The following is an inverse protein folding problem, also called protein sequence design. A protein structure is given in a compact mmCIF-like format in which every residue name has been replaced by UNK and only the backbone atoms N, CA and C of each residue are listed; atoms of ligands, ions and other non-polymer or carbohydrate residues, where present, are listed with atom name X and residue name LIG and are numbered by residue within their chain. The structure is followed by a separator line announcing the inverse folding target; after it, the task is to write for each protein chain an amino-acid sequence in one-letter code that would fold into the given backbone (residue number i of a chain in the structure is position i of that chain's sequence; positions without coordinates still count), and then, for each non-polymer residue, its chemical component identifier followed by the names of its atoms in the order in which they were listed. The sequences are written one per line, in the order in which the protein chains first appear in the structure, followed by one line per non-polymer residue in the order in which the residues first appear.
data_IF_112009360626
#
_entry.id   IF_112009360626
#
_cell.length_a   1.000
_cell.length_b   1.000
_cell.length_c   1.000
_cell.angle_alpha   90.00
_cell.angle_beta   90.00
_cell.angle_gamma   90.00
#
_symmetry.space_group_name_H-M   'P 1'
#
loop_
_entity.id
_entity.type
_entity.pdbx_description
1 polymer ?
#
# COMPACT_ATOMS: atom_id res chain seq x y z
N UNK A 1 1.92 15.13 17.10
CA UNK A 1 1.16 14.83 15.94
C UNK A 1 2.03 14.24 15.06
N UNK A 2 1.88 12.77 14.54
CA UNK A 2 2.97 11.44 14.34
C UNK A 2 2.30 11.34 12.74
N UNK A 3 1.22 11.85 12.31
CA UNK A 3 0.91 11.22 11.22
C UNK A 3 1.34 12.01 9.69
N UNK A 4 2.18 13.20 9.87
CA UNK A 4 2.82 13.58 8.89
C UNK A 4 4.46 13.08 8.09
N UNK A 5 4.81 12.31 9.05
CA UNK A 5 6.52 11.93 8.81
C UNK A 5 6.76 10.57 8.26
N UNK A 6 5.47 10.08 7.25
CA UNK A 6 6.15 8.89 7.18
C UNK A 6 6.01 9.48 5.31
N UNK A 7 6.48 10.97 5.51
CA UNK A 7 7.03 11.59 4.30
C UNK A 7 8.28 12.13 4.29
N UNK A 8 9.41 11.42 5.42
CA UNK A 8 10.75 11.84 5.22
C UNK A 8 11.85 10.83 3.79
N UNK A 9 11.27 11.30 2.89
CA UNK A 9 11.84 11.39 1.79
C UNK A 9 11.23 11.81 0.33
N UNK A 10 11.80 12.59 -0.67
CA UNK A 10 10.59 13.23 -1.27
C UNK A 10 9.80 12.58 -2.11
N UNK A 11 8.57 11.72 -1.90
CA UNK A 11 8.03 10.93 -2.47
C UNK A 11 7.49 11.99 -3.49
N UNK A 12 7.58 11.61 -4.33
CA UNK A 12 6.64 12.61 -5.52
C UNK A 12 5.35 11.96 -5.69
N UNK A 13 4.99 11.00 -5.51
CA UNK A 13 3.91 11.02 -5.79
C UNK A 13 2.86 11.08 -6.39
N UNK A 14 1.65 11.34 -6.61
CA UNK A 14 0.79 12.01 -7.51
C UNK A 14 0.10 13.06 -7.14
N UNK A 15 0.87 14.32 -7.19
CA UNK A 15 0.44 15.81 -7.16
C UNK A 15 -1.06 16.03 -7.84
N UNK A 16 -0.90 15.40 -8.83
CA UNK A 16 -2.12 15.82 -9.28
C UNK A 16 -3.64 15.20 -8.99
N UNK A 17 -3.17 14.55 -8.37
CA UNK A 17 -4.79 13.95 -7.56
C UNK A 17 -5.06 14.73 -6.36
N UNK A 18 -4.17 15.72 -5.75
CA UNK A 18 -4.27 16.73 -4.93
C UNK A 18 -5.09 18.09 -4.99
N UNK A 19 -6.33 17.98 -5.45
CA UNK A 19 -7.23 18.88 -6.35
C UNK A 19 -8.53 19.33 -6.05
N UNK A 20 -8.75 18.40 -5.14
CA UNK A 20 -9.88 18.37 -4.37
C UNK A 20 -10.15 19.09 -2.81
N UNK A 21 -10.72 20.22 -2.76
CA UNK A 21 -11.80 20.30 -1.28
C UNK A 21 -12.17 19.16 -1.32
N UNK A 22 -11.86 18.07 -0.32
CA UNK A 22 -12.74 17.55 0.70
C UNK A 22 -14.44 18.36 1.54
N UNK A 23 -15.31 17.56 1.71
CA UNK A 23 -16.01 18.24 2.22
C UNK A 23 -15.84 18.79 3.40
N UNK A 24 -16.33 20.19 3.62
CA UNK A 24 -16.10 20.47 4.89
C UNK A 24 -15.16 21.60 4.72
N UNK A 25 -14.24 21.83 3.88
CA UNK A 25 -12.87 23.05 3.81
C UNK A 25 -12.28 22.33 3.62
N UNK A 26 -12.27 21.11 4.16
CA UNK A 26 -10.64 20.11 4.05
C UNK A 26 -9.84 19.88 2.83
N UNK A 27 -8.67 20.35 2.44
CA UNK A 27 -7.73 19.76 1.45
C UNK A 27 -7.82 18.04 1.36
N UNK A 28 -7.61 17.48 0.25
CA UNK A 28 -7.66 16.33 0.48
C UNK A 28 -6.94 16.13 -1.11
N UNK A 29 -6.74 14.54 -1.05
CA UNK A 29 -5.81 13.55 -2.30
C UNK A 29 -7.06 12.79 -2.72
N UNK A 30 -7.45 12.39 -4.17
CA UNK A 30 -7.99 11.23 -4.65
C UNK A 30 -7.26 10.26 -4.50
N UNK A 31 -8.32 9.20 -4.56
CA UNK A 31 -7.95 7.70 -3.63
C UNK A 31 -7.32 6.97 -4.75
N UNK A 32 -5.60 7.12 -4.82
CA UNK A 32 -4.90 6.10 -6.23
C UNK A 32 -5.72 4.96 -6.98
N UNK A 33 -6.31 5.10 -8.05
CA UNK A 33 -6.76 4.47 -8.68
C UNK A 33 -8.56 4.29 -8.30
N UNK A 34 -9.29 5.39 -7.92
CA UNK A 34 -10.56 5.05 -7.55
C UNK A 34 -10.36 5.47 -8.82
N UNK A 35 -12.10 6.02 -9.81
CA UNK A 35 -12.94 6.07 -10.98
C UNK A 35 -12.23 7.56 -11.23
N UNK A 36 -12.94 8.13 -10.13
CA UNK A 36 -12.02 9.91 -10.27
C UNK A 36 -10.97 10.15 -10.31
N UNK A 37 -10.15 9.53 -9.67
CA UNK A 37 -8.47 9.68 -9.81
C UNK A 37 -8.46 9.11 -11.42
N UNK A 38 -8.58 7.78 -11.54
CA UNK A 38 -8.60 7.48 -13.47
C UNK A 38 -8.65 8.63 -14.57
N UNK A 39 -9.98 8.98 -13.93
CA UNK A 39 -10.69 9.93 -14.93
C UNK A 39 -9.45 11.64 -15.36
N UNK A 40 -8.76 11.98 -13.84
CA UNK A 40 -7.87 12.69 -13.51
C UNK A 40 -6.76 12.62 -14.19
N UNK A 41 -5.81 11.68 -13.41
CA UNK A 41 -4.67 11.13 -14.03
C UNK A 41 -5.08 9.31 -14.53
N UNK A 42 -5.26 9.41 -15.92
CA UNK A 42 -5.40 7.81 -16.23
C UNK A 42 -3.88 7.21 -15.90
N UNK A 43 -4.27 5.68 -15.61
CA UNK A 43 -3.30 4.66 -14.76
C UNK A 43 -2.19 5.36 -13.80
N UNK A 44 -3.20 5.86 -12.95
CA UNK A 44 -2.63 6.51 -11.45
C UNK A 44 -2.06 6.01 -10.74
N UNK A 45 -1.96 4.29 -11.07
CA UNK A 45 -1.51 3.34 -10.41
C UNK A 45 -0.08 3.32 -10.77
N UNK A 46 0.24 3.11 -12.41
CA UNK A 46 1.32 3.07 -13.09
C UNK A 46 2.19 4.06 -12.60
N UNK A 47 1.51 5.52 -12.91
CA UNK A 47 2.40 6.84 -12.36
C UNK A 47 2.99 6.89 -10.91
N UNK A 48 1.92 5.99 -10.38
CA UNK A 48 2.90 6.00 -8.61
C UNK A 48 3.81 5.61 -8.43
N UNK A 49 3.40 4.48 -9.20
CA UNK A 49 4.76 3.17 -9.55
C UNK A 49 5.83 3.48 -10.31
N UNK A 50 6.10 4.18 -10.96
CA UNK A 50 7.20 4.80 -11.76
C UNK A 50 7.83 5.75 -10.98
N UNK A 51 7.22 6.50 -10.33
CA UNK A 51 7.53 8.04 -9.76
C UNK A 51 8.35 7.66 -8.23
N UNK A 52 7.37 6.91 -7.72
CA UNK A 52 8.14 6.16 -6.62
C UNK A 52 9.59 5.00 -6.68
N UNK A 53 9.67 4.59 -7.73
CA UNK A 53 10.43 3.73 -7.79
C UNK A 53 10.21 2.34 -7.61
N UNK A 54 9.04 2.02 -7.84
CA UNK A 54 8.49 0.71 -7.33
C UNK A 54 7.85 -0.20 -8.59
N UNK A 55 8.42 -1.58 -8.00
CA UNK A 55 8.07 -2.61 -8.69
C UNK A 55 6.77 -3.55 -8.42
N UNK A 56 6.00 -4.20 -8.82
CA UNK A 56 4.95 -5.17 -8.71
C UNK A 56 5.87 -6.11 -7.68
N UNK A 57 5.45 -6.83 -6.73
CA UNK A 57 5.91 -8.15 -6.15
C UNK A 57 5.28 -9.18 -7.03
N UNK A 58 6.26 -10.22 -7.89
CA UNK A 58 6.13 -11.15 -8.74
C UNK A 58 5.10 -12.23 -7.84
N UNK A 59 4.27 -12.48 -8.82
CA UNK A 59 2.46 -13.05 -8.86
C UNK A 59 2.08 -12.65 -7.93
N UNK A 60 1.95 -11.36 -7.37
CA UNK A 60 0.79 -10.74 -6.48
C UNK A 60 -0.48 -10.87 -7.06
N UNK A 61 -1.17 -11.04 -8.16
CA UNK A 61 -2.36 -10.80 -8.81
C UNK A 61 -2.88 -12.12 -8.83
N UNK A 62 -1.56 -13.19 -8.74
CA UNK A 62 -2.00 -14.73 -8.79
C UNK A 62 -3.03 -14.93 -7.67
N UNK A 63 -3.41 -16.20 -7.71
CA UNK A 63 -4.16 -17.02 -6.44
C UNK A 63 -2.91 -17.40 -5.62
N UNK A 64 -1.88 -16.80 -5.55
CA UNK A 64 -0.76 -17.24 -4.44
C UNK A 64 -0.72 -17.08 -3.05
N UNK A 65 -0.83 -18.26 -2.26
CA UNK A 65 -0.56 -17.69 -0.55
C UNK A 65 0.63 -17.56 -0.33
N UNK A 66 1.02 -16.46 0.25
CA UNK A 66 2.36 -15.84 1.10
C UNK A 66 2.75 -16.69 1.91
N UNK A 67 3.74 -17.41 1.96
CA UNK A 67 3.96 -17.76 4.08
C UNK A 67 4.73 -16.15 4.51
N UNK A 68 5.20 -16.41 5.56
CA UNK A 68 5.90 -15.31 6.18
C UNK A 68 7.13 -15.42 5.99
N UNK A 69 7.73 -16.82 5.25
CA UNK A 69 8.97 -16.88 4.70
C UNK A 69 9.52 -16.21 3.52
N UNK A 70 8.51 -16.37 2.88
CA UNK A 70 8.27 -15.46 1.45
C UNK A 70 7.96 -14.00 2.05
N UNK A 71 7.19 -13.26 2.57
CA UNK A 71 7.55 -11.89 3.05
C UNK A 71 8.84 -11.54 3.44
N UNK A 72 8.96 -12.47 4.69
CA UNK A 72 10.72 -12.23 5.41
C UNK A 72 11.71 -12.05 3.80
N UNK A 73 11.62 -12.76 2.71
CA UNK A 73 12.50 -12.50 1.80
C UNK A 73 12.24 -11.13 0.87
N UNK A 74 11.18 -11.65 0.41
CA UNK A 74 10.85 -9.68 0.04
C UNK A 74 11.29 -8.66 0.93
N UNK A 75 10.79 -8.83 1.94
CA UNK A 75 11.40 -7.30 2.72
C UNK A 75 12.79 -7.50 2.90
N UNK A 76 13.64 -8.74 2.82
CA UNK A 76 14.95 -8.49 2.90
C UNK A 76 16.00 -8.24 1.35
N UNK A 77 15.22 -8.38 0.78
CA UNK A 77 15.58 -8.62 -1.18
C UNK A 77 15.00 -7.02 -1.04
N UNK A 78 13.96 -5.88 -1.26
CA UNK A 78 13.91 -5.33 -1.81
C UNK A 78 13.09 -3.98 -0.29
N UNK A 79 13.40 -4.46 0.38
CA UNK A 79 12.62 -3.53 2.09
C UNK A 79 11.64 -3.36 2.02
N UNK A 80 10.52 -2.79 2.81
CA UNK A 80 9.07 -2.39 2.86
C UNK A 80 8.08 -2.97 1.47
N UNK A 81 7.57 -3.64 1.77
CA UNK A 81 6.02 -3.86 0.95
C UNK A 81 4.90 -2.66 1.14
N UNK A 82 4.81 -1.94 0.41
CA UNK A 82 3.27 -1.40 -0.02
C UNK A 82 2.01 -2.62 -0.59
N UNK A 83 1.00 -2.59 0.28
CA UNK A 83 0.54 -3.77 -0.13
C UNK A 83 -1.49 -2.89 -0.08
N UNK A 84 -2.09 -3.32 -1.00
CA UNK A 84 -3.43 -3.08 -1.10
C UNK A 84 -4.37 -4.17 -0.25
N UNK A 85 -4.75 -3.67 0.67
CA UNK A 85 -6.17 -4.37 1.09
C UNK A 85 -7.30 -4.67 1.22
N UNK A 86 -8.42 -5.12 1.36
CA UNK A 86 -9.97 -4.67 2.11
C UNK A 86 -10.08 -4.13 3.30
N UNK A 87 -10.21 -3.28 4.33
CA UNK A 87 -10.00 -2.85 5.67
C UNK A 87 -11.50 -3.27 5.99
N UNK A 88 -11.55 -3.79 6.77
CA UNK A 88 -13.48 -3.29 7.29
C UNK A 88 -13.60 -2.32 8.61
N UNK A 89 -14.63 -1.72 7.85
CA UNK A 89 -14.79 -0.03 8.63
C UNK A 89 -15.37 -0.65 10.34
N UNK A 90 -15.09 0.30 11.35
CA UNK A 90 -15.48 -0.38 12.50
C UNK A 90 -16.95 0.21 12.29
N UNK A 91 -18.16 -0.59 13.47
CA UNK A 91 -19.16 -0.89 13.50
C UNK A 91 -19.95 -0.10 12.96
N UNK A 92 -20.36 -1.03 11.41
CA UNK A 92 -21.50 -0.54 11.10
C UNK A 92 -20.74 0.39 9.38
N UNK A 93 -19.31 0.49 9.14
CA UNK A 93 -19.22 0.62 8.01
C UNK A 93 -18.80 -0.21 7.27
N UNK A 94 -19.21 -0.07 5.61
CA UNK A 94 -18.95 -1.06 4.54
C UNK A 94 -17.40 -1.20 4.44
N UNK A 95 -17.10 -2.30 3.95
CA UNK A 95 -15.09 -2.81 3.87
C UNK A 95 -14.99 -1.36 2.44
N UNK A 96 -13.56 -1.58 3.05
CA UNK A 96 -13.25 -0.01 1.67
C UNK A 96 -11.89 -0.56 1.62
N UNK A 97 -11.76 -0.07 0.30
CA UNK A 97 -9.81 -0.18 -0.52
C UNK A 97 -8.94 0.64 0.15
N UNK A 98 -8.00 0.07 0.82
CA UNK A 98 -7.10 0.41 1.97
C UNK A 98 -5.65 -0.07 1.92
N UNK A 99 -4.56 1.14 1.85
CA UNK A 99 -3.27 0.84 1.80
C UNK A 99 -2.48 0.93 2.88
N UNK A 100 -1.34 -0.18 2.93
CA UNK A 100 -0.46 -0.34 4.12
C UNK A 100 0.83 -0.73 4.20
N UNK A 101 1.57 -0.71 4.78
CA UNK A 101 3.19 -1.20 4.63
C UNK A 101 3.52 -2.14 5.30
N UNK A 102 4.20 -3.42 4.74
CA UNK A 102 4.48 -4.19 5.64
C UNK A 102 6.28 -4.04 6.24
N UNK A 103 6.62 -3.71 7.45
CA UNK A 103 7.77 -3.60 7.82
C UNK A 103 8.26 -4.29 8.26
N UNK A 104 7.76 -6.03 8.73
CA UNK A 104 8.29 -6.70 9.48
C UNK A 104 7.64 -7.95 9.81
N UNK A 105 8.25 -8.86 9.67
CA UNK A 105 7.59 -10.19 10.27
C UNK A 105 8.36 -10.76 11.80
N UNK A 106 7.59 -10.93 12.64
CA UNK A 106 7.87 -11.29 14.04
C UNK A 106 7.00 -11.99 14.66
N UNK A 107 7.59 -12.95 14.81
CA UNK A 107 6.54 -14.07 16.34
C UNK A 107 4.80 -14.15 14.99
N UNK A 108 5.26 -15.32 14.14
CA UNK A 108 4.15 -15.80 13.84
C UNK A 108 3.08 -14.71 12.63
N UNK A 109 3.61 -13.49 12.89
CA UNK A 109 2.51 -12.73 12.41
C UNK A 109 3.53 -11.52 11.25
N UNK A 110 3.29 -10.88 10.64
CA UNK A 110 3.72 -9.83 9.81
C UNK A 110 3.19 -8.71 10.34
N UNK A 111 3.56 -7.74 10.52
CA UNK A 111 3.77 -6.06 11.47
C UNK A 111 3.89 -5.04 9.86
N UNK A 112 3.28 -4.53 10.15
CA UNK A 112 3.03 -3.42 9.05
C UNK A 112 2.35 -1.97 10.22
N UNK A 113 2.37 -0.82 8.93
CA UNK A 113 2.21 0.55 9.23
C UNK A 113 0.62 1.04 8.82
N UNK A 114 -0.47 0.43 9.06
CA UNK A 114 -1.80 1.43 9.09
C UNK A 114 -1.46 2.61 8.91
N UNK A 115 -1.76 3.79 7.93
CA UNK A 115 -1.68 5.00 8.48
C UNK A 115 -3.03 5.46 9.56
N UNK A 116 -3.84 4.95 9.45
CA UNK A 116 -5.14 4.71 10.22
C UNK A 116 -4.94 4.24 11.35
N UNK A 117 -4.21 3.33 11.75
CA UNK A 117 -4.27 2.80 12.87
C UNK A 117 -2.36 2.70 13.74
N UNK A 118 -2.03 3.43 13.45
CA UNK A 118 -0.57 4.12 13.55
C UNK A 118 0.00 3.42 14.84
N UNK A 119 1.21 3.38 15.56
CA UNK A 119 2.67 3.02 14.57
C UNK A 119 2.28 1.19 14.28
N UNK A 120 2.04 0.59 15.42
CA UNK A 120 2.12 -0.75 15.02
C UNK A 120 0.83 -1.51 14.89
N UNK A 121 0.62 -2.19 13.80
CA UNK A 121 -0.60 -3.05 13.36
C UNK A 121 0.18 -4.47 13.35
N UNK A 122 -0.52 -5.61 13.07
CA UNK A 122 -0.29 -7.24 13.20
C UNK A 122 -1.03 -7.71 12.20
N UNK A 123 -1.32 -8.65 11.79
CA UNK A 123 -1.67 -9.70 11.64
C UNK A 123 -1.34 -10.95 11.13
N UNK A 124 -2.08 -12.18 11.03
CA UNK A 124 -1.85 -13.09 10.87
C UNK A 124 -1.07 -13.55 9.31
N UNK A 125 -0.25 -14.36 8.73
CA UNK A 125 -0.21 -14.21 7.63
C UNK A 125 -1.81 -15.48 6.80
N UNK A 126 -2.11 -15.57 7.33
CA UNK A 126 -3.89 -16.30 6.71
C UNK A 126 -4.92 -15.04 6.88
N UNK A 127 -4.70 -14.43 7.85
CA UNK A 127 -5.43 -13.22 7.01
C UNK A 127 -4.98 -11.86 6.64
N UNK A 128 -4.04 -11.77 6.10
CA UNK A 128 -2.99 -11.05 4.80
C UNK A 128 -3.55 -11.63 3.55
N UNK A 129 -3.11 -13.45 3.54
CA UNK A 129 -3.94 -13.77 2.12
C UNK A 129 -5.03 -13.94 1.77
N UNK A 130 -6.18 -13.30 2.93
CA UNK A 130 -7.47 -13.34 2.97
C UNK A 130 -8.15 -11.87 2.82
N UNK A 131 -7.38 -10.94 3.00
CA UNK A 131 -8.04 -9.42 3.36
C UNK A 131 -6.93 -8.91 1.78
N UNK A 132 -5.55 -9.26 1.41
CA UNK A 132 -5.10 -8.58 0.50
C UNK A 132 -6.07 -8.61 -1.01
N UNK A 133 -5.61 -7.41 -1.83
CA UNK A 133 -5.92 -7.72 -3.04
C UNK A 133 -4.94 -8.03 -3.91
N UNK A 134 -5.52 -9.18 -5.13
CA UNK A 134 -5.05 -9.84 -5.67
C UNK A 134 -5.29 -9.26 -6.99
N UNK A 135 -4.14 -8.58 -7.27
CA UNK A 135 -4.35 -7.53 -8.75
C UNK A 135 -2.97 -7.15 -9.13
N UNK A 136 -2.27 -6.68 -10.29
CA UNK A 136 -1.18 -6.27 -10.55
C UNK A 136 -0.33 -4.91 -9.34
N UNK A 137 -0.93 -4.07 -8.92
CA UNK A 137 -0.51 -3.16 -7.99
C UNK A 137 -0.96 -3.46 -6.42
N UNK A 138 -1.45 -4.98 -6.13
CA UNK A 138 -1.89 -5.31 -4.51
C UNK A 138 -0.63 -5.56 -4.11
N UNK A 139 0.59 -6.03 -4.35
CA UNK A 139 1.96 -5.44 -3.76
C UNK A 139 2.94 -4.68 -4.47
N UNK A 140 3.75 -4.23 -3.97
CA UNK A 140 4.59 -3.11 -5.00
C UNK A 140 6.12 -3.15 -3.43
N UNK A 141 7.66 -3.20 -4.51
CA UNK A 141 8.90 -2.75 -3.27
C UNK A 141 9.12 -2.07 -4.27
N UNK A 142 10.17 -1.38 -3.61
CA UNK A 142 11.19 -0.49 -4.52
C UNK A 142 11.99 -1.80 -5.33
N UNK A 143 12.49 -1.10 -6.90
CA UNK A 143 13.53 -1.77 -7.38
C UNK A 143 14.43 -1.72 -6.71
N UNK A 144 15.51 -3.19 -6.47
CA UNK A 144 16.41 -3.67 -5.49
C UNK A 144 17.48 -2.52 -6.59
N UNK A 145 18.37 -2.27 -6.30
CA UNK A 145 19.52 -1.41 -7.30
C UNK A 145 20.62 -2.23 -7.50
N UNK A 146 20.31 -3.61 -8.19
CA UNK A 146 21.24 -4.33 -8.73
C UNK A 146 20.83 -4.19 -10.86
N UNK A 147 19.86 -3.31 -11.17
CA UNK A 147 20.73 -3.46 -12.82
C UNK A 147 20.99 -2.16 -12.79
N UNK A 148 22.24 -1.75 -13.45
CA UNK A 148 23.31 -0.72 -14.13
C UNK A 148 24.05 -1.59 -14.74
#
# INVERSE_FOLDING_TARGET
MVGHFFEAGPRIGVPELFVRRLDKGLLGHLAIGSDEAEKLVPGSRFTLAEREQLKTVQDCAEQRDYSLTDLKRLLLQAGPILFSWMKKGTSGNQPYGHASVIIGVDNGKLIFHDPEDAPYSSMTVSQFNFVRRRFEFGMMQRVSGEEH
#
